data_IF_490368786330
#
_entry.id   IF_490368786330
#
_cell.length_a   1.000
_cell.length_b   1.000
_cell.length_c   1.000
_cell.angle_alpha   90.00
_cell.angle_beta   90.00
_cell.angle_gamma   90.00
#
_symmetry.space_group_name_H-M   'P 1'
#
loop_
_entity.id
_entity.type
_entity.pdbx_description
1 polymer ?
#
# COMPACT_ATOMS: atom_id res chain seq x y z
N UNK A 1 -13.28 -7.72 3.08
CA UNK A 1 -12.76 -7.17 1.69
C UNK A 1 -11.61 -8.20 0.88
N UNK A 2 -11.48 -8.96 1.37
CA UNK A 2 -10.81 -10.37 0.86
C UNK A 2 -11.50 -11.40 0.72
N UNK A 3 -11.19 -12.69 0.10
CA UNK A 3 -12.24 -13.80 0.29
C UNK A 3 -12.56 -14.42 1.58
N UNK A 4 -13.72 -15.20 1.80
CA UNK A 4 -13.98 -15.51 2.77
C UNK A 4 -12.80 -16.99 3.31
N UNK A 5 -12.21 -17.78 2.37
CA UNK A 5 -12.10 -19.27 2.54
C UNK A 5 -10.63 -18.45 3.12
N UNK A 6 -9.83 -17.75 2.64
CA UNK A 6 -8.71 -17.39 2.69
C UNK A 6 -8.49 -16.51 4.37
N UNK A 7 -9.50 -15.75 4.29
CA UNK A 7 -9.23 -15.00 5.53
C UNK A 7 -10.21 -15.85 7.09
N UNK A 8 -10.80 -16.63 6.53
CA UNK A 8 -11.53 -17.18 7.65
C UNK A 8 -10.54 -18.30 7.93
N UNK A 9 -9.55 -19.23 7.25
CA UNK A 9 -8.64 -20.25 7.84
C UNK A 9 -7.86 -19.63 8.46
N UNK A 10 -7.17 -18.41 8.73
CA UNK A 10 -6.09 -17.92 8.94
C UNK A 10 -6.56 -16.97 10.33
N UNK A 11 -7.71 -16.49 9.90
CA UNK A 11 -8.40 -15.16 11.18
C UNK A 11 -9.65 -16.10 12.21
N UNK A 12 -10.03 -16.98 11.25
CA UNK A 12 -11.15 -17.28 12.30
C UNK A 12 -12.57 -16.63 11.71
N UNK A 13 -13.80 -17.29 11.68
CA UNK A 13 -14.71 -16.50 11.60
C UNK A 13 -14.99 -14.84 11.95
N UNK A 14 -15.44 -13.95 11.28
CA UNK A 14 -15.28 -12.37 11.71
C UNK A 14 -16.76 -12.37 13.21
N UNK A 15 -17.26 -13.40 13.04
CA UNK A 15 -18.26 -13.08 14.37
C UNK A 15 -17.47 -13.44 15.75
N UNK A 16 -16.70 -14.49 15.67
CA UNK A 16 -16.07 -14.90 16.37
C UNK A 16 -15.01 -14.55 17.05
N UNK A 17 -13.57 -13.81 15.71
CA UNK A 17 -12.94 -13.41 15.70
C UNK A 17 -12.12 -11.99 15.92
N UNK A 18 -13.96 -11.53 16.41
CA UNK A 18 -13.69 -9.91 15.83
C UNK A 18 -12.00 -9.26 15.87
N UNK A 19 -11.67 -9.53 17.03
CA UNK A 19 -10.78 -9.15 17.38
C UNK A 19 -9.70 -8.95 16.67
N UNK A 20 -9.32 -10.39 15.72
CA UNK A 20 -8.18 -10.61 14.91
C UNK A 20 -8.32 -9.95 13.25
N UNK A 21 -9.26 -9.36 12.90
CA UNK A 21 -9.83 -8.49 12.22
C UNK A 21 -9.48 -7.16 11.89
N UNK A 22 -9.46 -7.03 13.63
CA UNK A 22 -9.75 -5.08 14.00
C UNK A 22 -8.10 -4.64 13.77
N UNK A 23 -7.15 -5.70 14.70
CA UNK A 23 -5.69 -6.16 14.73
C UNK A 23 -4.97 -6.00 13.29
N UNK A 24 -5.63 -6.81 12.85
CA UNK A 24 -5.18 -7.14 11.00
C UNK A 24 -5.70 -6.10 9.81
N UNK A 25 -6.00 -4.49 10.56
CA UNK A 25 -7.01 -3.58 9.34
C UNK A 25 -5.95 -2.70 9.59
N UNK A 26 -4.86 -2.23 8.31
CA UNK A 26 -4.48 -1.06 8.26
C UNK A 26 -5.56 0.05 8.05
N UNK A 27 -6.33 0.45 7.87
CA UNK A 27 -7.62 1.38 8.09
C UNK A 27 -7.47 1.96 9.19
N UNK A 28 -7.44 1.24 10.41
CA UNK A 28 -7.68 1.44 11.68
C UNK A 28 -5.99 2.65 11.91
N UNK A 29 -6.12 4.04 12.19
CA UNK A 29 -5.02 4.64 12.74
C UNK A 29 -3.94 3.87 13.79
N UNK A 30 -4.88 3.20 14.85
CA UNK A 30 -4.10 3.02 16.11
C UNK A 30 -3.24 1.54 15.49
N UNK A 31 -3.36 0.85 14.33
CA UNK A 31 -2.75 0.13 13.88
C UNK A 31 -1.34 1.16 13.70
N UNK A 32 -1.28 1.63 13.29
CA UNK A 32 -0.06 2.46 12.70
C UNK A 32 0.84 3.69 12.58
N UNK A 33 -0.07 4.43 13.35
CA UNK A 33 -0.04 5.81 14.11
C UNK A 33 1.37 5.98 15.32
N UNK A 34 1.80 4.36 15.82
CA UNK A 34 3.00 4.63 16.90
C UNK A 34 4.22 4.89 15.77
N UNK A 35 4.24 4.52 14.67
CA UNK A 35 5.16 4.89 13.42
C UNK A 35 5.41 6.74 13.12
N UNK A 36 6.95 7.06 12.90
CA UNK A 36 7.12 8.30 13.00
C UNK A 36 6.12 8.72 11.67
N UNK A 37 5.25 10.11 11.72
CA UNK A 37 4.70 10.70 10.90
C UNK A 37 5.78 11.13 9.69
N UNK A 38 6.60 11.12 9.76
CA UNK A 38 7.44 11.50 8.66
C UNK A 38 7.83 10.61 7.24
N UNK A 39 7.72 9.32 7.98
CA UNK A 39 8.09 8.57 7.11
C UNK A 39 7.40 8.52 5.66
N UNK A 40 8.53 8.00 4.56
CA UNK A 40 8.00 8.58 3.33
C UNK A 40 7.27 6.55 3.19
N UNK A 41 5.74 7.08 2.36
CA UNK A 41 5.08 5.69 2.23
C UNK A 41 5.13 6.39 0.64
N UNK A 42 5.09 4.93 0.23
CA UNK A 42 4.36 4.72 -1.69
C UNK A 42 3.67 3.57 -1.66
N UNK A 43 2.00 3.43 -1.93
CA UNK A 43 1.54 2.90 -2.39
C UNK A 43 0.89 2.56 -3.53
N UNK A 44 1.57 0.96 -4.04
CA UNK A 44 1.86 0.55 -5.52
C UNK A 44 0.35 -0.32 -5.70
N UNK A 45 -0.33 -0.59 -6.88
CA UNK A 45 -1.57 -1.06 -7.19
C UNK A 45 -2.14 -1.54 -7.86
N UNK A 46 -2.12 -2.27 -8.70
CA UNK A 46 -2.96 -2.96 -10.08
C UNK A 46 -4.37 -2.11 -10.09
N UNK A 47 -5.09 -1.29 -11.01
CA UNK A 47 -6.07 -1.22 -10.91
C UNK A 47 -7.46 -1.71 -11.24
N UNK A 48 -6.64 -3.46 -12.47
CA UNK A 48 -7.47 -4.15 -12.79
C UNK A 48 -7.44 -5.41 -11.85
N UNK A 49 -6.76 -5.37 -10.56
CA UNK A 49 -6.58 -6.83 -9.36
C UNK A 49 -7.91 -7.25 -9.08
N UNK A 50 -8.58 -8.43 -9.44
CA UNK A 50 -9.68 -8.99 -8.89
C UNK A 50 -9.38 -10.08 -7.49
N UNK A 51 -8.31 -10.31 -7.21
CA UNK A 51 -8.14 -10.76 -6.28
C UNK A 51 -7.43 -9.82 -5.01
N UNK A 52 -7.12 -8.89 -4.77
CA UNK A 52 -6.88 -7.75 -4.48
C UNK A 52 -7.47 -7.11 -4.67
N UNK A 53 -8.69 -6.58 -4.44
CA UNK A 53 -9.25 -5.51 -5.41
C UNK A 53 -8.49 -4.02 -4.50
N UNK A 54 -8.49 -3.01 -5.79
CA UNK A 54 -8.30 -1.65 -5.25
C UNK A 54 -8.92 -1.29 -4.59
N UNK A 55 -10.06 -1.25 -4.09
CA UNK A 55 -10.75 -0.91 -2.64
C UNK A 55 -9.92 -0.79 -1.02
N UNK A 56 -9.27 -1.71 -1.11
CA UNK A 56 -7.96 -1.77 -0.12
C UNK A 56 -7.18 -0.87 -0.33
N UNK A 57 -6.11 -0.37 -1.24
CA UNK A 57 -5.89 0.74 -1.31
C UNK A 57 -6.57 2.24 -1.19
N UNK A 58 -7.45 2.37 -1.88
CA UNK A 58 -8.38 3.79 -1.34
C UNK A 58 -8.39 3.89 0.23
N UNK A 59 -8.98 2.81 0.57
CA UNK A 59 -9.20 2.65 2.26
C UNK A 59 -8.37 3.06 3.12
N UNK A 60 -7.11 2.51 3.05
CA UNK A 60 -6.03 2.99 3.45
C UNK A 60 -5.38 4.12 2.98
N UNK A 61 -5.20 4.54 2.09
CA UNK A 61 -5.00 6.08 2.05
C UNK A 61 -5.99 6.91 2.14
N UNK A 62 -7.02 6.57 2.22
CA UNK A 62 -8.58 8.03 2.75
C UNK A 62 -8.10 7.88 4.22
N UNK A 63 -7.63 6.87 4.83
CA UNK A 63 -7.62 6.12 6.43
C UNK A 63 -6.33 7.41 6.92
N UNK A 64 -5.07 7.48 5.79
CA UNK A 64 -3.72 8.25 6.14
C UNK A 64 -3.74 9.57 6.05
N UNK A 65 -4.67 10.06 4.98
CA UNK A 65 -4.92 11.50 4.15
C UNK A 65 -5.77 12.14 5.59
N UNK A 66 -6.97 11.35 6.19
CA UNK A 66 -7.63 11.83 7.15
C UNK A 66 -6.73 12.38 8.59
N UNK A 67 -5.58 10.95 8.87
CA UNK A 67 -4.91 10.98 9.84
C UNK A 67 -3.73 12.68 9.53
N UNK A 68 -3.79 13.06 8.44
CA UNK A 68 -2.42 14.16 8.29
C UNK A 68 -1.12 13.89 7.77
N UNK A 69 -1.38 12.27 7.15
CA UNK A 69 -0.32 11.41 7.03
C UNK A 69 0.42 11.30 5.46
N UNK A 70 1.04 12.01 5.00
CA UNK A 70 1.80 12.37 3.97
C UNK A 70 2.10 10.54 2.82
N UNK A 71 2.02 10.19 1.93
CA UNK A 71 1.77 9.01 0.96
C UNK A 71 1.81 9.41 -0.25
N UNK A 72 2.11 8.37 -0.84
CA UNK A 72 2.15 8.56 -2.44
C UNK A 72 1.52 7.19 -2.93
N UNK A 73 0.43 7.44 -3.77
CA UNK A 73 -0.04 6.16 -4.74
C UNK A 73 0.01 6.36 -5.78
N UNK A 74 0.46 5.23 -6.62
CA UNK A 74 1.45 5.01 -8.02
C UNK A 74 -0.01 3.86 -7.95
N UNK A 75 -1.38 4.31 -9.36
CA UNK A 75 -2.13 3.11 -9.62
C UNK A 75 -1.54 2.64 -11.00
N UNK A 76 -1.79 1.50 -11.19
CA UNK A 76 -1.65 1.15 -12.55
C UNK A 76 -2.00 0.20 -13.16
N UNK A 77 -2.73 1.23 -14.11
CA UNK A 77 -3.84 1.18 -15.63
C UNK A 77 -3.70 -0.52 -16.10
N UNK A 78 -4.27 -1.15 -16.23
CA UNK A 78 -4.64 -2.56 -17.08
C UNK A 78 -3.75 -3.46 -15.83
N UNK A 79 -3.24 -3.19 -15.31
CA UNK A 79 -2.60 -4.38 -14.46
C UNK A 79 -3.39 -5.01 -13.35
N UNK A 80 -3.37 -6.40 -12.91
CA UNK A 80 -4.07 -7.09 -12.27
C UNK A 80 -3.30 -7.71 -10.78
N UNK A 81 -3.37 -8.42 -10.64
CA UNK A 81 -2.21 -8.80 -9.07
C UNK A 81 -0.83 -8.54 -9.98
N UNK A 82 -0.47 -9.31 -10.95
CA UNK A 82 1.40 -9.10 -11.60
C UNK A 82 1.14 -8.09 -12.06
N UNK A 83 2.24 -7.47 -12.83
CA UNK A 83 2.75 -7.14 -13.58
C UNK A 83 3.59 -8.21 -14.72
N UNK A 84 2.73 -8.64 -15.67
CA UNK A 84 3.63 -9.35 -16.49
C UNK A 84 4.26 -8.42 -17.83
N UNK A 85 4.34 -7.24 -17.98
CA UNK A 85 4.33 -6.40 -19.16
C UNK A 85 5.75 -6.14 -18.52
N UNK A 86 6.94 -6.39 -19.23
CA UNK A 86 8.37 -5.85 -19.04
C UNK A 86 8.65 -4.61 -18.92
N UNK A 87 7.95 -3.68 -20.01
CA UNK A 87 8.39 -2.37 -19.93
C UNK A 87 7.73 -1.60 -18.95
N UNK A 88 6.43 -2.35 -18.14
CA UNK A 88 5.83 -1.76 -16.83
C UNK A 88 6.93 -2.07 -15.86
N UNK A 89 7.04 -3.24 -15.46
CA UNK A 89 8.25 -4.19 -14.60
C UNK A 89 9.11 -3.18 -14.20
N UNK A 90 9.46 -2.72 -15.64
CA UNK A 90 10.83 -2.02 -15.53
C UNK A 90 10.95 -0.31 -15.10
N UNK A 91 9.99 0.02 -15.36
CA UNK A 91 9.44 1.49 -15.45
C UNK A 91 9.28 1.37 -13.88
N UNK A 92 8.59 0.76 -13.20
CA UNK A 92 8.27 0.54 -11.86
C UNK A 92 8.97 0.42 -10.98
N UNK A 93 10.35 -0.55 -11.28
CA UNK A 93 11.58 -0.27 -10.57
C UNK A 93 12.48 0.74 -10.77
N UNK A 94 12.19 1.54 -11.48
CA UNK A 94 13.18 2.61 -11.87
C UNK A 94 12.20 3.74 -10.81
N UNK A 95 10.37 4.34 -10.45
CA UNK A 95 10.26 5.02 -9.75
C UNK A 95 10.42 4.40 -8.19
N UNK A 96 10.39 2.87 -8.09
CA UNK A 96 10.79 2.15 -6.85
C UNK A 96 12.24 2.92 -6.67
N UNK A 97 12.93 2.63 -7.23
CA UNK A 97 14.73 3.41 -6.94
C UNK A 97 14.65 4.61 -6.72
N UNK A 98 13.82 5.25 -7.27
CA UNK A 98 13.67 7.05 -7.05
C UNK A 98 13.11 7.54 -5.75
N UNK A 99 12.05 6.81 -5.45
CA UNK A 99 11.60 6.63 -3.84
C UNK A 99 12.32 6.86 -3.13
N UNK A 100 13.37 5.30 -3.36
CA UNK A 100 13.80 5.11 -2.05
C UNK A 100 15.12 5.77 -1.96
N UNK A 101 15.70 6.34 -3.15
CA UNK A 101 16.90 7.16 -3.30
C UNK A 101 16.70 8.61 -2.53
N UNK A 102 15.22 9.05 -2.80
CA UNK A 102 14.64 10.23 -2.40
C UNK A 102 14.45 10.21 -0.86
N UNK A 103 13.71 9.18 -0.40
CA UNK A 103 13.68 9.15 1.10
C UNK A 103 14.87 8.43 2.18
N UNK A 104 15.83 8.13 1.37
CA UNK A 104 16.97 7.98 2.08
C UNK A 104 17.95 9.06 1.95
N UNK A 105 17.63 9.80 0.91
CA UNK A 105 18.55 11.51 1.00
C UNK A 105 19.76 10.98 -0.15
N UNK A 106 19.54 9.86 -0.58
CA UNK A 106 20.57 9.65 -1.53
C UNK A 106 20.37 10.08 -3.45
N UNK A 107 19.66 10.88 -3.29
CA UNK A 107 19.00 11.42 -4.04
C UNK A 107 20.04 12.29 -5.23
N UNK A 108 20.70 11.95 -5.96
CA UNK A 108 21.59 12.74 -6.72
C UNK A 108 21.21 13.76 -7.51
N UNK A 109 19.57 14.12 -8.03
CA UNK A 109 19.21 15.12 -8.24
C UNK A 109 19.11 16.20 -7.14
N UNK A 110 19.19 16.08 -6.21
CA UNK A 110 18.88 17.25 -5.14
C UNK A 110 20.41 17.64 -4.66
N UNK A 111 21.39 17.02 -5.32
CA UNK A 111 22.63 17.61 -5.24
C UNK A 111 23.17 19.19 -6.14
N UNK A 112 22.32 19.00 -6.68
CA UNK A 112 22.38 20.49 -7.80
C UNK A 112 22.44 21.60 -7.68
N UNK A 113 23.05 22.65 -7.69
CA UNK A 113 22.98 23.76 -7.10
C UNK A 113 21.89 24.94 -7.74
#
# INVERSE_FOLDING_TARGET
>A
LYDTHYTERYLGHPDDEAEAYRHSSLCDPANWARGHPERPLLLVHGLADDNVVVAHTLALSRSLMEAGRPHQVLPLSGVTHMTPQEAVAENLLRLQLDFIAGALGLDPRLEQP
#
